data_IF_177936430902
#
_entry.id   IF_177936430902
#
_cell.length_a   1.000
_cell.length_b   1.000
_cell.length_c   1.000
_cell.angle_alpha   90.00
_cell.angle_beta   90.00
_cell.angle_gamma   90.00
#
_symmetry.space_group_name_H-M   'P 1'
#
loop_
_entity.id
_entity.type
_entity.pdbx_description
1 polymer ?
#
# COMPACT_ATOMS: atom_id res chain seq x y z
N UNK A 1 -13.38 29.00 -16.86
CA UNK A 1 -14.16 27.63 -17.94
C UNK A 1 -15.24 27.05 -16.89
N UNK A 2 -16.25 27.68 -16.80
CA UNK A 2 -17.20 27.23 -15.36
C UNK A 2 -17.88 26.13 -15.78
N UNK A 3 -18.28 24.98 -15.24
CA UNK A 3 -19.38 24.04 -15.99
C UNK A 3 -18.94 22.67 -16.35
N UNK A 4 -18.10 22.04 -15.63
CA UNK A 4 -18.03 20.53 -16.04
C UNK A 4 -18.86 19.94 -15.15
N UNK A 5 -20.12 19.14 -15.67
CA UNK A 5 -21.10 18.43 -14.75
C UNK A 5 -20.19 17.87 -13.50
N UNK A 6 -21.28 17.78 -12.63
CA UNK A 6 -20.55 17.14 -11.20
C UNK A 6 -20.64 15.82 -11.14
N UNK A 7 -19.83 14.91 -12.02
CA UNK A 7 -20.01 13.51 -12.52
C UNK A 7 -20.07 12.74 -11.28
N UNK A 8 -20.87 11.93 -10.50
CA UNK A 8 -20.58 11.12 -9.79
C UNK A 8 -19.59 10.05 -9.92
N UNK A 9 -19.36 9.34 -8.73
CA UNK A 9 -18.43 8.04 -9.02
C UNK A 9 -19.14 6.70 -9.19
N UNK A 10 -20.47 6.95 -9.64
CA UNK A 10 -20.79 5.66 -9.96
C UNK A 10 -20.23 5.00 -10.53
N UNK A 11 -20.18 5.49 -11.54
CA UNK A 11 -19.61 4.76 -13.05
C UNK A 11 -18.59 4.02 -12.81
N UNK A 12 -17.39 4.63 -11.27
CA UNK A 12 -16.32 3.73 -11.23
C UNK A 12 -16.72 2.43 -10.53
N UNK A 13 -17.92 2.62 -9.72
CA UNK A 13 -17.81 1.43 -8.63
C UNK A 13 -19.00 0.64 -9.46
N UNK A 14 -19.85 0.92 -10.84
CA UNK A 14 -20.62 0.05 -11.38
C UNK A 14 -19.44 -1.29 -11.66
N UNK A 15 -20.09 -2.53 -11.34
CA UNK A 15 -18.93 -3.58 -11.68
C UNK A 15 -18.83 -3.70 -13.27
N UNK A 16 -18.20 -4.00 -13.69
CA UNK A 16 -17.67 -5.01 -15.38
C UNK A 16 -18.77 -5.96 -15.38
N UNK A 17 -19.10 -5.66 -16.50
CA UNK A 17 -20.18 -6.69 -17.28
C UNK A 17 -19.77 -8.02 -17.49
N UNK A 18 -20.14 -9.12 -16.62
CA UNK A 18 -19.50 -10.50 -16.84
C UNK A 18 -18.32 -10.47 -15.70
N UNK A 19 -18.09 -9.76 -14.77
CA UNK A 19 -17.57 -10.19 -13.81
C UNK A 19 -17.81 -10.82 -13.04
N UNK A 20 -17.66 -11.70 -11.84
CA UNK A 20 -18.07 -12.61 -10.73
C UNK A 20 -18.86 -11.51 -9.64
N UNK A 21 -18.69 -10.55 -9.46
CA UNK A 21 -19.42 -9.59 -8.82
C UNK A 21 -20.63 -9.33 -9.35
N UNK A 22 -21.06 -9.25 -10.75
CA UNK A 22 -22.45 -8.91 -11.53
C UNK A 22 -22.79 -9.94 -11.68
N UNK A 23 -22.19 -11.14 -11.73
CA UNK A 23 -22.72 -12.45 -12.10
C UNK A 23 -23.63 -13.06 -10.80
N UNK A 24 -23.23 -12.96 -9.32
CA UNK A 24 -23.57 -12.80 -8.21
C UNK A 24 -24.47 -11.46 -8.00
N UNK A 25 -24.86 -10.58 -8.33
CA UNK A 25 -25.69 -9.23 -7.68
C UNK A 25 -26.78 -9.10 -8.75
N UNK A 26 -26.13 -9.10 -10.03
CA UNK A 26 -27.08 -8.84 -10.86
C UNK A 26 -27.27 -6.97 -11.50
N UNK A 27 -26.26 -6.23 -10.52
CA UNK A 27 -26.34 -4.60 -10.36
C UNK A 27 -26.37 -4.11 -11.98
N UNK A 28 -25.64 -4.77 -12.96
CA UNK A 28 -25.60 -4.15 -14.11
C UNK A 28 -26.88 -4.37 -14.77
N UNK A 29 -27.60 -5.30 -14.54
CA UNK A 29 -29.02 -5.82 -15.21
C UNK A 29 -29.89 -5.06 -14.55
N UNK A 30 -29.81 -5.32 -13.50
CA UNK A 30 -31.23 -4.05 -13.12
C UNK A 30 -30.97 -2.72 -13.41
N UNK A 31 -29.78 -2.10 -13.22
CA UNK A 31 -29.04 -0.41 -13.57
C UNK A 31 -29.44 -0.43 -15.01
N UNK A 32 -29.50 -1.57 -16.26
CA UNK A 32 -29.46 -1.37 -17.34
C UNK A 32 -30.81 -1.69 -17.83
N UNK A 33 -31.97 -2.18 -17.25
CA UNK A 33 -33.04 -2.15 -17.56
C UNK A 33 -33.61 -1.08 -17.26
N UNK A 34 -33.68 -0.34 -15.92
CA UNK A 34 -33.75 0.42 -15.50
C UNK A 34 -33.15 1.49 -16.42
N UNK A 35 -32.48 1.36 -17.18
CA UNK A 35 -32.25 2.97 -18.35
C UNK A 35 -32.41 2.87 -19.43
N UNK A 36 -33.04 1.29 -19.94
CA UNK A 36 -33.18 1.29 -21.35
C UNK A 36 -34.42 0.29 -20.86
N UNK A 37 -35.76 0.76 -19.93
CA UNK A 37 -36.82 -0.11 -20.40
C UNK A 37 -37.47 -0.79 -22.19
N UNK A 38 -38.11 -2.02 -21.90
CA UNK A 38 -38.57 -2.48 -23.41
C UNK A 38 -39.30 -1.38 -23.95
N UNK A 39 -39.74 -0.52 -23.43
CA UNK A 39 -40.51 0.57 -24.37
C UNK A 39 -39.68 1.67 -24.93
N UNK A 40 -38.36 1.35 -24.53
CA UNK A 40 -37.40 2.85 -25.34
C UNK A 40 -37.52 2.37 -26.29
N UNK A 41 -37.06 0.99 -27.19
CA UNK A 41 -36.72 0.58 -27.97
C UNK A 41 -37.71 -0.10 -28.90
N UNK A 42 -37.93 -0.22 -30.05
CA UNK A 42 -39.34 -1.37 -30.59
C UNK A 42 -38.23 -2.73 -30.95
N UNK A 43 -36.90 -2.74 -30.78
CA UNK A 43 -35.99 -3.99 -30.82
C UNK A 43 -36.13 -4.98 -29.81
N UNK A 44 -36.78 -4.35 -28.56
CA UNK A 44 -37.36 -5.14 -27.25
C UNK A 44 -38.20 -5.73 -26.99
N UNK A 45 -39.05 -5.45 -27.73
CA UNK A 45 -40.89 -5.68 -27.90
C UNK A 45 -40.34 -7.30 -27.28
N UNK A 46 -39.76 -7.87 -28.68
CA UNK A 46 -40.37 -9.26 -29.19
C UNK A 46 -38.58 -9.94 -28.81
N UNK A 47 -38.06 -9.98 -27.97
CA UNK A 47 -36.91 -10.39 -27.48
C UNK A 47 -37.49 -11.02 -26.28
N UNK A 48 -36.83 -12.73 -26.11
CA UNK A 48 -36.99 -13.36 -25.17
C UNK A 48 -36.20 -12.11 -24.09
N UNK A 49 -36.26 -12.59 -22.33
CA UNK A 49 -36.01 -12.19 -21.44
C UNK A 49 -34.38 -12.18 -21.08
N UNK A 50 -33.62 -13.44 -21.53
CA UNK A 50 -32.45 -13.38 -21.19
C UNK A 50 -31.32 -12.64 -22.38
N UNK A 51 -31.90 -12.61 -23.44
CA UNK A 51 -31.50 -11.77 -24.80
C UNK A 51 -31.78 -9.80 -24.63
N UNK A 52 -32.88 -9.62 -24.14
CA UNK A 52 -33.13 -9.07 -23.67
C UNK A 52 -31.83 -7.93 -22.74
N UNK A 53 -31.54 -8.85 -21.69
CA UNK A 53 -31.08 -8.46 -20.54
C UNK A 53 -29.67 -8.29 -20.96
N UNK A 54 -29.19 -9.16 -21.82
CA UNK A 54 -28.32 -9.27 -22.26
C UNK A 54 -27.79 -7.68 -23.27
N UNK A 55 -28.58 -7.56 -24.57
CA UNK A 55 -28.60 -6.57 -25.03
C UNK A 55 -28.26 -5.04 -24.86
N UNK A 56 -29.42 -4.96 -23.44
CA UNK A 56 -29.24 -3.81 -22.21
C UNK A 56 -28.09 -3.78 -21.59
N UNK A 57 -27.83 -4.42 -21.28
CA UNK A 57 -25.83 -4.56 -20.52
C UNK A 57 -25.46 -4.32 -21.17
N UNK A 58 -24.99 -4.92 -22.39
CA UNK A 58 -24.03 -4.18 -23.43
C UNK A 58 -24.08 -3.34 -23.79
N UNK A 59 -25.38 -2.75 -24.06
CA UNK A 59 -25.71 -1.24 -24.77
C UNK A 59 -25.22 0.05 -23.21
N UNK A 60 -25.70 -0.76 -22.04
CA UNK A 60 -24.94 -0.02 -21.05
C UNK A 60 -23.35 0.17 -20.71
N UNK A 61 -22.86 -1.06 -21.26
CA UNK A 61 -21.65 -0.97 -21.40
C UNK A 61 -20.55 -0.08 -22.25
N UNK A 62 -21.60 0.14 -23.79
CA UNK A 62 -20.86 0.65 -24.72
C UNK A 62 -21.68 2.21 -24.85
N UNK A 63 -22.50 2.54 -24.64
CA UNK A 63 -22.95 4.18 -24.64
C UNK A 63 -22.72 4.78 -23.32
N UNK A 64 -22.74 4.46 -22.10
CA UNK A 64 -23.04 4.95 -21.03
C UNK A 64 -21.74 4.83 -20.30
N UNK A 65 -21.00 3.56 -19.84
CA UNK A 65 -20.33 3.17 -18.83
C UNK A 65 -18.71 3.28 -19.36
N UNK A 66 -18.89 3.24 -20.98
CA UNK A 66 -17.44 3.79 -21.80
C UNK A 66 -17.05 5.23 -21.73
N UNK A 67 -18.26 6.05 -22.06
CA UNK A 67 -18.18 7.10 -21.82
C UNK A 67 -17.76 8.25 -20.50
N UNK A 68 -18.43 7.73 -19.43
CA UNK A 68 -18.54 8.15 -18.21
C UNK A 68 -17.59 7.20 -17.61
N UNK A 69 -16.48 6.54 -17.87
CA UNK A 69 -15.22 6.10 -17.23
C UNK A 69 -13.97 7.02 -18.03
N UNK A 70 -14.47 7.15 -19.52
CA UNK A 70 -13.56 8.20 -20.09
C UNK A 70 -13.59 9.37 -19.33
N UNK A 71 -14.63 10.08 -19.28
CA UNK A 71 -14.87 11.63 -18.48
C UNK A 71 -14.47 11.33 -17.30
N UNK A 72 -14.59 10.63 -16.66
CA UNK A 72 -13.56 10.39 -15.05
C UNK A 72 -12.42 10.20 -14.86
N UNK A 73 -11.63 10.02 -16.41
CA UNK A 73 -10.54 9.51 -16.41
C UNK A 73 -10.01 8.63 -15.51
N UNK A 74 -10.26 7.81 -15.88
CA UNK A 74 -10.38 5.97 -15.18
C UNK A 74 -8.67 5.79 -16.11
N UNK A 75 -8.12 5.52 -15.08
CA UNK A 75 -6.50 4.42 -16.07
C UNK A 75 -6.68 3.25 -16.86
N UNK A 76 -7.70 2.28 -16.01
CA UNK A 76 -8.48 1.58 -17.02
C UNK A 76 -8.47 1.39 -18.27
N UNK A 77 -9.09 2.85 -18.24
CA UNK A 77 -9.83 3.38 -20.20
C UNK A 77 -8.79 3.27 -20.89
N UNK A 78 -7.77 4.18 -20.62
CA UNK A 78 -6.20 4.69 -21.20
C UNK A 78 -5.59 3.06 -21.41
N UNK A 79 -5.54 2.39 -20.57
CA UNK A 79 -4.25 0.83 -20.27
C UNK A 79 -5.11 0.38 -21.14
N UNK A 80 -6.50 -0.02 -21.29
CA UNK A 80 -7.35 -0.75 -22.00
C UNK A 80 -7.11 -0.14 -23.96
N UNK A 81 -7.21 1.48 -24.15
CA UNK A 81 -7.08 2.12 -25.47
C UNK A 81 -5.59 1.81 -25.86
N UNK A 82 -4.70 1.68 -24.84
CA UNK A 82 -3.24 1.64 -25.40
C UNK A 82 -2.91 3.33 -25.75
N UNK A 83 -3.73 4.07 -25.23
CA UNK A 83 -3.34 5.76 -25.28
C UNK A 83 -2.79 6.13 -23.58
N UNK A 84 -1.13 5.29 -23.52
CA UNK A 84 -0.59 6.06 -22.20
C UNK A 84 -0.51 7.23 -21.74
N UNK A 85 -0.36 8.17 -23.24
CA UNK A 85 0.53 9.48 -23.25
C UNK A 85 -1.26 10.24 -22.86
N UNK A 86 -2.30 9.81 -22.77
CA UNK A 86 -3.16 10.80 -21.52
C UNK A 86 -3.60 10.29 -20.27
N UNK A 87 -3.01 8.89 -19.62
CA UNK A 87 -3.12 8.60 -18.50
C UNK A 87 -1.98 9.92 -17.39
N UNK A 88 -2.97 10.40 -16.07
CA UNK A 88 -2.84 11.29 -15.72
C UNK A 88 -2.69 10.37 -14.20
N UNK A 89 -1.13 10.12 -14.04
CA UNK A 89 -0.11 9.28 -13.34
C UNK A 89 -1.24 9.83 -11.81
N UNK A 90 -1.23 11.34 -11.21
CA UNK A 90 -1.76 11.44 -10.07
C UNK A 90 -2.84 11.11 -9.88
N UNK A 91 -3.69 10.69 -10.39
CA UNK A 91 -5.56 10.22 -10.10
C UNK A 91 -5.29 9.16 -10.34
N UNK A 92 -4.30 8.29 -10.53
CA UNK A 92 -4.38 6.94 -10.26
C UNK A 92 -4.31 6.08 -8.63
N UNK A 93 -5.41 5.29 -8.44
CA UNK A 93 -5.55 5.26 -7.10
C UNK A 93 -4.13 4.43 -6.61
N UNK A 94 -3.71 4.39 -5.21
CA UNK A 94 -2.90 3.56 -5.22
C UNK A 94 -2.75 1.98 -5.36
N UNK A 95 -3.84 1.41 -4.87
CA UNK A 95 -4.16 -0.01 -5.22
C UNK A 95 -3.53 -0.10 -7.30
N UNK A 96 -4.44 0.87 -7.77
CA UNK A 96 -4.37 0.68 -9.50
C UNK A 96 -2.97 0.78 -9.22
N UNK A 97 -2.30 1.89 -8.73
CA UNK A 97 -0.43 2.06 -9.48
C UNK A 97 0.17 0.89 -8.86
N UNK A 98 0.02 0.47 -7.80
CA UNK A 98 0.90 -1.41 -7.82
C UNK A 98 0.46 -2.29 -8.72
N UNK A 99 -0.79 -2.31 -9.06
CA UNK A 99 -1.05 -3.35 -9.61
C UNK A 99 -0.45 -3.56 -11.28
N UNK A 100 -1.00 -1.87 -11.76
CA UNK A 100 -0.31 -1.70 -13.04
C UNK A 100 1.41 -0.91 -13.38
N UNK A 101 1.75 -0.95 -12.10
CA UNK A 101 3.56 -0.32 -12.16
C UNK A 101 4.22 -1.18 -13.47
N UNK A 102 4.18 -2.89 -13.15
CA UNK A 102 4.84 -3.06 -13.98
C UNK A 102 4.10 -3.14 -15.51
N UNK A 103 3.38 -2.73 -15.99
CA UNK A 103 2.85 -2.61 -17.43
C UNK A 103 3.61 -0.64 -17.41
N UNK A 104 3.51 0.23 -16.40
CA UNK A 104 3.84 1.47 -17.12
C UNK A 104 5.41 1.39 -17.31
N UNK A 105 6.25 0.56 -16.67
CA UNK A 105 7.61 0.63 -16.86
C UNK A 105 7.36 -0.08 -18.06
N UNK A 106 6.75 -1.03 -18.71
CA UNK A 106 7.20 -1.74 -19.67
C UNK A 106 6.45 -0.74 -20.84
N UNK A 107 5.84 -0.39 -21.05
CA UNK A 107 5.06 0.76 -21.75
C UNK A 107 4.81 1.85 -21.96
N UNK A 108 5.37 2.67 -21.02
CA UNK A 108 5.59 4.06 -20.80
C UNK A 108 6.45 4.56 -19.90
N UNK A 109 7.99 3.72 -19.98
CA UNK A 109 9.02 4.11 -18.82
C UNK A 109 9.64 5.59 -18.76
N UNK A 110 9.63 6.08 -19.96
CA UNK A 110 10.25 7.52 -19.85
C UNK A 110 9.79 8.49 -19.43
N UNK A 111 7.94 8.47 -19.40
CA UNK A 111 6.99 9.48 -18.64
C UNK A 111 7.03 8.97 -17.05
N UNK A 112 6.53 7.88 -16.49
CA UNK A 112 6.57 7.48 -16.04
C UNK A 112 7.84 7.77 -14.74
N UNK A 113 9.29 7.49 -15.22
CA UNK A 113 10.42 7.73 -14.64
C UNK A 113 10.31 9.63 -13.91
N UNK A 114 10.36 10.34 -15.31
CA UNK A 114 9.75 11.80 -15.12
C UNK A 114 8.77 11.81 -13.77
N UNK A 115 7.70 11.28 -13.86
CA UNK A 115 6.97 11.16 -12.79
C UNK A 115 7.22 10.81 -11.90
N UNK A 116 8.01 9.77 -11.35
CA UNK A 116 8.95 8.99 -9.96
C UNK A 116 10.02 10.10 -9.87
N UNK A 117 10.50 10.79 -10.85
CA UNK A 117 11.55 12.32 -9.97
C UNK A 117 10.83 13.17 -9.41
N UNK A 118 9.21 13.79 -10.63
CA UNK A 118 8.85 14.77 -9.57
C UNK A 118 8.08 14.42 -8.40
N UNK A 119 7.78 13.07 -7.87
CA UNK A 119 7.37 12.69 -6.82
C UNK A 119 8.30 12.80 -5.45
N UNK A 120 9.72 12.31 -6.14
CA UNK A 120 10.72 12.45 -5.04
C UNK A 120 10.89 14.05 -4.77
N UNK A 121 11.08 15.13 -5.49
CA UNK A 121 11.01 16.54 -5.79
C UNK A 121 10.00 17.08 -4.70
N UNK A 122 9.07 16.15 -4.52
CA UNK A 122 7.58 16.94 -3.61
C UNK A 122 6.74 17.72 -4.98
N UNK A 123 6.70 17.52 -6.22
CA UNK A 123 6.66 18.25 -7.10
C UNK A 123 5.24 17.69 -7.11
N UNK A 124 5.00 16.30 -7.05
CA UNK A 124 4.05 15.76 -7.50
C UNK A 124 3.47 14.90 -6.47
N UNK A 125 2.04 14.23 -5.72
CA UNK A 125 1.84 13.57 -5.17
C UNK A 125 1.61 11.95 -5.44
N UNK A 126 1.77 11.07 -4.84
CA UNK A 126 1.58 10.34 -5.01
C UNK A 126 0.43 9.38 -4.03
N UNK A 127 -0.85 8.72 -4.16
CA UNK A 127 -1.52 8.35 -3.22
C UNK A 127 -1.21 7.08 -2.74
N UNK A 128 -1.48 7.01 -1.41
CA UNK A 128 -1.00 5.65 -0.66
C UNK A 128 -2.20 5.50 0.64
N UNK A 129 -3.48 6.27 0.76
CA UNK A 129 -3.82 5.98 1.25
C UNK A 129 -5.07 4.44 1.62
N UNK A 130 -5.02 4.12 0.66
CA UNK A 130 -5.83 2.77 0.54
C UNK A 130 -5.21 1.45 0.55
N UNK A 131 -3.54 1.69 0.53
CA UNK A 131 -2.68 0.34 0.50
C UNK A 131 -2.59 0.17 2.04
N UNK A 132 -2.78 -1.02 2.73
CA UNK A 132 -1.87 -1.30 3.79
C UNK A 132 -0.42 -1.45 3.74
N UNK A 133 0.51 -1.36 4.97
CA UNK A 133 1.81 -1.01 5.27
C UNK A 133 1.94 -2.49 4.95
N UNK A 134 2.07 -3.96 5.04
CA UNK A 134 2.85 -4.81 4.72
C UNK A 134 2.65 -5.18 2.29
N UNK A 135 1.13 -4.71 2.18
CA UNK A 135 0.66 -4.71 1.01
C UNK A 135 1.83 -3.56 0.30
N UNK A 136 2.33 -2.54 0.81
CA UNK A 136 3.13 -1.56 -0.08
C UNK A 136 4.88 -2.32 0.06
N UNK A 137 5.10 -2.83 1.44
CA UNK A 137 6.17 -3.29 1.53
C UNK A 137 6.55 -4.50 0.78
N UNK A 138 5.51 -5.78 0.51
CA UNK A 138 5.70 -6.60 0.04
C UNK A 138 5.26 -6.87 -1.33
N UNK A 139 4.88 -5.60 -2.06
CA UNK A 139 4.77 -5.36 -3.60
C UNK A 139 5.90 -5.59 -4.28
N UNK A 140 5.82 -5.85 -5.50
CA UNK A 140 7.13 -6.27 -6.29
C UNK A 140 7.23 -4.80 -6.84
N UNK A 141 7.11 -3.27 -6.50
CA UNK A 141 6.77 -1.62 -7.12
C UNK A 141 7.81 -1.41 -6.96
N UNK A 142 8.76 -2.12 -6.00
CA UNK A 142 10.27 -1.03 -6.22
C UNK A 142 10.61 0.01 -5.41
N UNK A 143 10.60 0.76 -6.43
CA UNK A 143 10.78 2.28 -6.14
C UNK A 143 9.27 3.25 -5.87
N UNK A 144 8.36 2.29 -6.18
CA UNK A 144 7.13 2.84 -6.49
C UNK A 144 6.72 2.45 -4.76
N UNK A 145 6.85 1.62 -4.20
CA UNK A 145 6.94 1.22 -2.83
C UNK A 145 7.34 2.08 -2.22
N UNK A 146 8.54 2.94 -2.07
CA UNK A 146 9.07 3.02 -0.97
C UNK A 146 8.87 4.79 -0.92
N UNK A 147 8.20 5.45 -1.99
CA UNK A 147 7.52 6.41 -2.22
C UNK A 147 6.31 6.59 -1.90
N UNK A 148 5.39 5.33 -1.71
CA UNK A 148 4.06 5.25 -0.82
C UNK A 148 4.15 5.03 -0.13
N UNK A 149 5.39 4.17 0.57
CA UNK A 149 5.73 3.89 2.20
C UNK A 149 6.25 5.59 2.63
N UNK A 150 7.03 6.54 2.43
CA UNK A 150 7.05 7.45 2.17
C UNK A 150 6.19 8.64 2.79
N UNK A 151 5.03 8.42 2.05
CA UNK A 151 3.76 9.29 1.81
C UNK A 151 2.92 8.99 3.21
N UNK A 152 2.16 7.49 3.63
CA UNK A 152 2.12 7.24 4.54
C UNK A 152 2.78 7.55 5.59
N UNK A 153 4.02 7.78 5.28
CA UNK A 153 4.63 7.98 7.05
C UNK A 153 4.30 9.52 7.61
N UNK A 154 4.73 10.16 6.48
CA UNK A 154 4.32 11.45 6.46
C UNK A 154 2.77 12.17 6.52
N UNK A 155 1.59 11.28 5.98
CA UNK A 155 0.06 11.37 6.45
C UNK A 155 0.07 10.97 8.00
N UNK A 156 1.01 10.01 8.43
CA UNK A 156 0.73 9.12 9.81
C UNK A 156 1.47 10.53 10.59
N UNK A 157 2.37 10.70 10.61
CA UNK A 157 3.26 11.54 11.28
C UNK A 157 2.32 13.18 11.45
N UNK A 158 1.91 13.45 10.44
CA UNK A 158 1.10 14.79 10.15
C UNK A 158 -0.12 14.67 11.37
N UNK A 159 -0.67 13.32 11.72
CA UNK A 159 -1.67 13.22 12.75
C UNK A 159 -0.96 13.05 14.11
N UNK A 160 0.52 12.46 14.68
CA UNK A 160 1.03 12.70 15.33
C UNK A 160 2.07 11.46 15.49
N UNK A 161 2.53 11.66 16.50
CA UNK A 161 4.27 10.48 16.75
C UNK A 161 3.50 9.69 17.98
N UNK A 162 3.93 8.42 17.94
CA UNK A 162 3.55 7.44 19.14
C UNK A 162 5.24 7.66 20.06
N UNK A 163 4.76 8.75 20.96
CA UNK A 163 5.53 8.69 22.56
C UNK A 163 5.66 7.55 23.63
N UNK A 164 6.98 7.32 23.55
CA UNK A 164 6.97 5.95 24.75
C UNK A 164 6.34 4.76 24.66
N UNK A 165 6.56 4.08 23.52
CA UNK A 165 5.81 3.02 22.76
C UNK A 165 6.83 2.16 22.15
N UNK A 166 7.24 1.06 22.19
CA UNK A 166 8.05 -0.19 22.17
C UNK A 166 7.36 -1.09 21.19
N UNK A 167 7.60 -1.45 19.64
CA UNK A 167 7.01 -2.86 19.11
C UNK A 167 7.83 -4.28 19.55
N UNK A 168 6.84 -4.38 20.00
CA UNK A 168 7.25 -6.16 20.39
C UNK A 168 6.89 -7.30 19.23
N UNK A 169 7.72 -7.15 18.37
CA UNK A 169 7.20 -8.32 17.64
C UNK A 169 7.51 -10.02 17.65
N UNK A 170 5.89 -10.62 17.84
CA UNK A 170 6.07 -11.56 17.61
C UNK A 170 6.07 -12.50 16.14
N UNK A 171 7.04 -13.38 16.18
CA UNK A 171 7.11 -13.90 14.74
C UNK A 171 7.09 -15.78 15.04
N UNK A 172 5.96 -16.37 15.94
CA UNK A 172 6.34 -17.24 16.05
C UNK A 172 6.83 -18.31 15.19
N UNK A 173 7.31 -19.26 15.01
CA UNK A 173 7.47 -20.10 14.35
C UNK A 173 6.67 -21.01 13.36
N UNK A 174 5.64 -20.83 13.54
CA UNK A 174 3.96 -21.62 12.69
C UNK A 174 3.96 -20.04 11.86
N UNK A 175 3.86 -18.85 11.58
CA UNK A 175 3.84 -17.48 11.21
C UNK A 175 4.86 -17.88 9.76
N UNK A 176 4.22 -18.19 8.68
CA UNK A 176 4.32 -17.66 7.36
C UNK A 176 3.65 -17.12 6.53
N UNK A 177 4.60 -16.77 5.42
CA UNK A 177 3.42 -16.01 4.56
C UNK A 177 2.78 -14.51 5.32
N UNK A 178 1.39 -14.45 4.73
CA UNK A 178 1.46 -13.11 5.06
C UNK A 178 0.90 -12.30 6.59
N UNK A 179 1.40 -13.32 7.50
CA UNK A 179 0.90 -12.82 8.95
C UNK A 179 2.00 -12.56 9.58
N UNK A 180 3.50 -13.08 8.67
CA UNK A 180 4.81 -12.63 9.21
C UNK A 180 4.53 -11.56 8.13
N UNK A 181 4.71 -11.09 7.00
CA UNK A 181 4.70 -9.87 6.19
C UNK A 181 3.78 -8.66 7.29
N UNK A 182 2.65 -8.64 7.51
CA UNK A 182 2.38 -8.14 8.72
C UNK A 182 2.75 -7.13 9.92
N UNK A 183 3.42 -8.65 10.69
CA UNK A 183 4.25 -8.38 11.74
C UNK A 183 5.28 -7.15 11.23
N UNK A 184 6.44 -7.75 10.13
CA UNK A 184 7.66 -7.11 9.83
C UNK A 184 6.93 -5.77 9.45
N UNK A 185 5.61 -5.88 8.95
CA UNK A 185 5.26 -4.10 8.19
C UNK A 185 4.74 -3.22 9.44
N UNK A 186 3.98 -4.24 10.64
CA UNK A 186 3.67 -3.23 11.52
C UNK A 186 4.84 -3.04 13.03
N UNK A 187 5.80 -3.67 12.69
CA UNK A 187 7.23 -3.61 13.87
C UNK A 187 7.75 -2.37 13.06
N UNK A 188 7.91 -2.15 11.62
CA UNK A 188 8.67 -0.88 10.98
C UNK A 188 8.10 0.02 11.10
N UNK A 189 6.65 0.19 10.92
CA UNK A 189 5.66 1.71 10.84
C UNK A 189 6.01 1.93 12.42
N UNK A 190 5.60 1.13 13.69
CA UNK A 190 5.26 1.45 14.76
C UNK A 190 7.37 2.06 15.29
N UNK A 191 7.68 1.34 14.68
CA UNK A 191 9.41 2.04 14.99
C UNK A 191 9.92 3.40 14.36
N UNK A 192 9.80 3.50 12.99
CA UNK A 192 9.72 4.48 12.94
C UNK A 192 8.61 5.65 13.23
N UNK A 193 7.49 5.59 13.93
CA UNK A 193 6.33 6.41 14.03
C UNK A 193 6.81 7.07 15.54
N UNK A 194 7.82 6.13 16.50
CA UNK A 194 8.56 6.62 17.50
C UNK A 194 9.51 7.80 17.50
N UNK A 195 8.99 8.31 18.48
CA UNK A 195 10.66 9.57 19.28
C UNK A 195 11.71 9.00 19.50
N UNK A 196 12.68 9.34 19.49
CA UNK A 196 14.01 9.42 20.29
C UNK A 196 13.90 9.29 21.38
N UNK A 197 14.15 7.90 22.11
CA UNK A 197 15.50 7.45 22.14
C UNK A 197 14.84 5.89 21.40
N UNK A 198 13.36 5.65 20.93
CA UNK A 198 13.22 4.41 20.72
C UNK A 198 12.69 4.54 19.34
N UNK A 199 12.76 5.47 18.62
CA UNK A 199 13.36 5.78 16.86
C UNK A 199 13.75 4.32 16.56
N UNK A 200 13.43 3.69 15.34
CA UNK A 200 14.07 2.33 14.95
C UNK A 200 14.35 1.51 16.06
N UNK A 201 13.88 1.16 17.36
CA UNK A 201 14.48 0.32 18.10
C UNK A 201 12.71 -1.01 18.10
N UNK A 202 13.46 -1.97 17.60
CA UNK A 202 12.11 -2.88 18.09
C UNK A 202 12.60 -4.35 19.06
N UNK A 203 11.64 -4.75 19.79
CA UNK A 203 12.23 -5.86 20.63
C UNK A 203 11.64 -7.15 19.59
N UNK A 204 12.56 -8.05 19.86
CA UNK A 204 12.41 -9.39 19.09
C UNK A 204 11.22 -10.35 20.04
N UNK A 205 10.72 -10.60 20.60
CA UNK A 205 10.00 -11.89 21.17
C UNK A 205 10.48 -13.15 20.90
N UNK A 206 10.88 -13.45 21.65
CA UNK A 206 11.78 -15.01 21.78
C UNK A 206 12.15 -15.38 23.03
N UNK A 207 12.77 -16.51 23.29
CA UNK A 207 13.18 -16.85 25.06
C UNK A 207 14.22 -15.89 25.89
N UNK A 208 14.70 -15.31 24.87
CA UNK A 208 15.82 -13.82 24.83
C UNK A 208 15.70 -12.65 24.09
N UNK A 209 14.36 -12.09 24.68
CA UNK A 209 13.77 -10.55 23.64
C UNK A 209 15.35 -9.85 23.42
N UNK A 210 15.22 -9.49 22.84
CA UNK A 210 16.37 -8.74 22.52
C UNK A 210 16.61 -6.86 22.35
N UNK A 211 16.68 -6.18 22.30
CA UNK A 211 16.21 -4.51 21.59
C UNK A 211 17.42 -4.95 20.74
N UNK A 212 16.36 -4.21 19.11
CA UNK A 212 17.37 -4.59 17.94
C UNK A 212 17.38 -3.28 17.61
N UNK A 213 18.44 -2.46 17.31
CA UNK A 213 18.02 -1.18 16.44
C UNK A 213 17.96 -1.21 14.94
N UNK A 214 17.13 -0.94 14.23
CA UNK A 214 16.94 -1.60 12.84
C UNK A 214 17.83 -0.42 11.76
N UNK A 215 18.67 -1.55 11.17
CA UNK A 215 19.94 -0.60 10.12
C UNK A 215 19.16 -0.65 9.21
N UNK A 216 19.67 0.51 8.08
CA UNK A 216 19.07 0.87 6.36
C UNK A 216 18.70 1.94 6.34
N UNK A 217 19.46 1.76 4.93
CA UNK A 217 18.32 3.06 4.04
C UNK A 217 17.28 3.07 3.64
N UNK A 218 17.02 2.01 3.07
CA UNK A 218 15.78 1.36 2.32
C UNK A 218 15.54 0.48 2.99
N UNK A 219 13.63 0.53 2.64
CA UNK A 219 12.78 -0.19 2.89
C UNK A 219 12.68 -1.48 2.93
N UNK A 220 13.53 -2.16 1.89
CA UNK A 220 14.27 -3.41 1.79
C UNK A 220 15.22 -3.40 2.20
N UNK A 221 16.44 -2.85 2.68
CA UNK A 221 17.49 -3.59 3.65
C UNK A 221 16.68 -3.44 5.18
N UNK A 222 15.93 -2.67 5.54
CA UNK A 222 15.38 -2.79 6.77
C UNK A 222 14.19 -4.04 7.08
N UNK A 223 13.59 -3.92 6.08
CA UNK A 223 12.64 -5.34 5.96
C UNK A 223 13.67 -6.78 5.93
N UNK A 224 14.51 -6.87 5.01
CA UNK A 224 14.88 -7.95 5.14
C UNK A 224 16.03 -8.11 6.61
N UNK A 225 16.81 -6.95 7.16
CA UNK A 225 16.93 -6.91 8.39
C UNK A 225 16.12 -7.44 9.70
N UNK A 226 15.15 -7.18 9.55
CA UNK A 226 13.75 -7.61 10.12
C UNK A 226 13.36 -9.46 10.21
N UNK A 227 13.34 -9.74 8.68
CA UNK A 227 13.42 -10.86 8.36
C UNK A 227 14.41 -11.81 9.02
N UNK A 228 15.68 -11.39 9.06
CA UNK A 228 17.10 -12.13 9.58
C UNK A 228 16.92 -11.96 11.03
N UNK A 229 16.27 -11.44 11.61
CA UNK A 229 16.32 -11.56 13.41
C UNK A 229 16.11 -13.10 13.89
N UNK A 230 16.85 -13.60 15.28
CA UNK A 230 16.33 -14.28 15.88
C UNK A 230 15.30 -14.52 16.08
N UNK A 231 14.18 -15.19 15.51
CA UNK A 231 13.08 -15.10 15.96
C UNK A 231 12.70 -16.49 17.15
N UNK A 232 13.62 -17.62 17.56
CA UNK A 232 13.74 -18.84 18.00
C UNK A 232 13.27 -18.53 19.36
N UNK A 233 12.22 -19.53 19.94
CA UNK A 233 11.96 -19.48 20.96
C UNK A 233 10.33 -19.46 21.32
N UNK A 234 10.03 -20.15 22.50
CA UNK A 234 8.44 -20.19 23.57
C UNK A 234 8.71 -18.84 24.09
N UNK A 235 7.27 -18.47 24.20
CA UNK A 235 7.01 -17.05 24.95
C UNK A 235 7.01 -16.98 26.05
N UNK A 236 7.82 -16.08 26.47
CA UNK A 236 7.86 -15.40 28.03
C UNK A 236 7.25 -13.34 28.03
N UNK A 237 6.27 -12.91 28.04
CA UNK A 237 5.77 -11.66 28.03
C UNK A 237 6.56 -11.20 29.33
N UNK A 238 6.84 -12.09 30.38
CA UNK A 238 7.14 -11.41 31.67
C UNK A 238 8.95 -10.66 31.62
N UNK A 239 9.41 -11.60 31.05
CA UNK A 239 10.64 -11.55 30.87
C UNK A 239 11.33 -10.04 30.32
N UNK A 240 9.76 -9.88 29.04
CA UNK A 240 10.21 -8.23 28.21
C UNK A 240 10.05 -7.43 29.00
N UNK A 241 9.45 -7.38 29.65
CA UNK A 241 8.84 -6.76 31.26
C UNK A 241 10.69 -6.87 32.38
N UNK A 242 10.47 -7.79 32.29
CA UNK A 242 11.78 -7.87 33.43
C UNK A 242 13.05 -7.15 33.02
N UNK A 243 13.35 -7.43 31.59
CA UNK A 243 14.38 -7.02 30.85
C UNK A 243 14.72 -5.61 30.61
N UNK A 244 12.96 -4.84 30.41
CA UNK A 244 12.85 -3.68 30.38
C UNK A 244 12.85 -2.98 31.59
N UNK A 245 12.78 -3.26 32.79
CA UNK A 245 12.93 -2.65 34.12
C UNK A 245 14.47 -2.77 34.68
N UNK A 246 15.12 -3.96 34.35
CA UNK A 246 16.85 -4.20 34.82
C UNK A 246 17.45 -3.07 34.01
N UNK A 247 17.63 -2.69 32.31
CA UNK A 247 17.79 -1.88 31.84
C UNK A 247 17.41 -0.12 32.40
N UNK A 248 16.33 -0.21 32.67
CA UNK A 248 16.25 1.23 33.35
C UNK A 248 16.81 1.78 34.83
N UNK A 249 17.68 0.89 35.21
CA UNK A 249 18.23 1.09 36.59
C UNK A 249 20.20 1.09 36.47
N UNK A 250 20.26 0.46 35.16
CA UNK A 250 21.42 0.57 34.97
C UNK A 250 21.96 1.44 33.68
N UNK A 251 22.28 3.12 33.78
CA UNK A 251 22.35 3.94 32.79
C UNK A 251 23.48 4.07 31.66
N UNK A 252 24.81 3.24 32.44
CA UNK A 252 25.82 3.01 32.08
C UNK A 252 26.54 1.97 31.18
N UNK A 253 26.24 1.92 30.27
CA UNK A 253 27.36 1.13 29.29
C UNK A 253 26.92 1.67 27.84
N UNK A 254 26.95 2.56 27.52
CA UNK A 254 26.92 2.76 26.06
C UNK A 254 28.00 3.41 25.56
N UNK A 255 29.01 2.48 24.34
CA UNK A 255 30.06 2.46 24.24
C UNK A 255 30.09 1.73 22.69
N UNK A 256 30.46 2.04 21.41
CA UNK A 256 31.35 0.98 21.00
C UNK A 256 32.10 0.31 21.01
N UNK A 257 32.03 -1.28 19.92
CA UNK A 257 33.39 -1.65 20.56
C UNK A 257 34.35 -1.32 20.04
N UNK A 258 35.55 -1.03 20.75
CA UNK A 258 36.69 -0.70 20.81
C UNK A 258 37.61 -0.79 19.03
N UNK A 259 37.65 0.30 18.32
CA UNK A 259 38.56 -0.54 17.11
C UNK A 259 40.00 -1.14 17.76
N UNK A 260 40.18 -1.96 16.91
CA UNK A 260 41.97 -2.60 17.29
C UNK A 260 42.84 -1.50 17.18
N UNK A 261 43.22 -0.86 17.71
CA UNK A 261 44.63 0.40 17.73
C UNK A 261 44.57 1.26 17.79
N UNK A 262 44.64 1.47 19.60
CA UNK A 262 45.57 2.54 19.94
C UNK A 262 45.92 2.07 21.61
N UNK A 263 47.30 1.74 21.42
CA UNK A 263 48.43 1.54 22.58
C UNK A 263 49.29 2.70 22.95
N UNK A 264 48.33 2.96 24.48
CA UNK A 264 49.69 3.59 25.18
C UNK A 264 49.24 5.52 24.83
N UNK A 265 49.16 6.18 25.45
CA UNK A 265 49.69 6.74 27.01
C UNK A 265 49.11 7.36 27.68
N UNK A 266 49.86 6.91 29.12
CA UNK A 266 49.35 7.71 30.41
C UNK A 266 49.83 8.80 30.42
N UNK A 267 49.05 9.83 30.76
CA UNK A 267 49.72 11.39 31.21
C UNK A 267 49.63 11.02 32.58
N UNK A 268 50.53 11.81 33.55
CA UNK A 268 50.93 12.39 34.59
C UNK A 268 49.34 13.76 35.38
#
# INVERSE_FOLDING_TARGET
MDGAPHLSLAAKWCPSLDSCYDLSTFICEAVAQHLFPRESDPVYADLPDAHYAYRVCDRLGREALVLLRRTLQLPEVYIFAGEWGLATYERVASVAMKNYTPLFTKRDGDRFDRYLADVRESKAMITAGALLSHEILFSSAGEVAELQWRRMMEDLLARGKLCNCIAVCDVFGSMSGEPMDVVVALGLLVSELNEEPWKGCVITFSTEPKLHRIAGNSLQEKTEFMKRMDWRGNTDFQEVFLRWRSRQRSPRRFGNPPLPGDAGRVCK
#
